data_IF_345485285159
#
_entry.id   IF_345485285159
#
_cell.length_a   1.000
_cell.length_b   1.000
_cell.length_c   1.000
_cell.angle_alpha   90.00
_cell.angle_beta   90.00
_cell.angle_gamma   90.00
#
_symmetry.space_group_name_H-M   'P 1'
#
loop_
_entity.id
_entity.type
_entity.pdbx_description
1 polymer ?
#
# COMPACT_ATOMS: atom_id res chain seq x y z
N UNK A 1 -13.43 -8.00 29.01
CA UNK A 1 -14.33 -6.88 28.03
C UNK A 1 -14.26 -5.90 28.89
N UNK A 2 -14.92 -5.90 30.27
CA UNK A 2 -14.82 -4.22 31.19
C UNK A 2 -13.49 -3.63 31.10
N UNK A 3 -12.49 -4.12 31.15
CA UNK A 3 -11.03 -3.11 30.89
C UNK A 3 -10.92 -2.38 29.66
N UNK A 4 -11.35 -3.14 28.73
CA UNK A 4 -11.51 -2.38 27.22
C UNK A 4 -12.22 -1.25 26.99
N UNK A 5 -12.97 -1.31 27.48
CA UNK A 5 -13.88 -0.41 27.80
C UNK A 5 -13.47 0.79 28.83
N UNK A 6 -12.99 0.86 29.49
CA UNK A 6 -12.46 1.45 31.29
C UNK A 6 -11.26 2.61 30.29
N UNK A 7 -10.38 2.14 29.68
CA UNK A 7 -9.53 2.62 28.67
C UNK A 7 -10.03 3.03 27.94
N UNK A 8 -10.83 3.13 26.95
CA UNK A 8 -11.18 3.81 25.61
C UNK A 8 -12.40 4.84 26.52
N UNK A 9 -12.98 4.68 27.65
CA UNK A 9 -13.71 5.76 27.92
C UNK A 9 -12.32 6.91 28.85
N UNK A 10 -11.58 6.59 29.40
CA UNK A 10 -10.26 7.42 30.08
C UNK A 10 -9.61 8.09 28.92
N UNK A 11 -9.54 7.46 27.66
CA UNK A 11 -8.69 8.54 26.57
C UNK A 11 -10.16 9.64 26.28
N UNK A 12 -11.11 9.65 26.40
CA UNK A 12 -12.50 10.40 25.44
C UNK A 12 -12.70 11.29 26.45
N UNK A 13 -12.18 11.83 27.27
CA UNK A 13 -12.85 12.84 28.31
C UNK A 13 -12.70 14.59 27.87
N UNK A 14 -11.23 14.84 27.11
CA UNK A 14 -11.76 16.39 26.25
C UNK A 14 -10.53 16.12 25.16
N UNK A 15 -11.63 16.91 24.13
CA UNK A 15 -10.98 16.80 22.78
C UNK A 15 -9.58 17.01 22.73
N UNK A 16 -8.54 17.55 22.71
CA UNK A 16 -7.25 17.54 23.01
C UNK A 16 -6.47 15.96 23.26
N UNK A 17 -7.25 15.88 25.10
CA UNK A 17 -6.70 14.62 25.71
C UNK A 17 -6.77 13.45 24.31
N UNK A 18 -7.52 13.39 23.53
CA UNK A 18 -8.08 12.11 22.64
C UNK A 18 -7.10 12.21 21.69
N UNK A 19 -7.17 13.58 20.84
CA UNK A 19 -6.21 13.30 20.35
C UNK A 19 -4.45 13.00 20.27
N UNK A 20 -3.77 13.43 21.70
CA UNK A 20 -2.94 12.79 21.88
C UNK A 20 -2.66 11.92 22.56
N UNK A 21 -3.67 11.30 22.99
CA UNK A 21 -3.42 10.24 23.42
C UNK A 21 -3.68 9.06 22.32
N UNK A 22 -4.33 9.42 20.92
CA UNK A 22 -4.61 8.28 20.01
C UNK A 22 -3.03 8.43 18.82
N UNK A 23 -2.48 9.75 18.97
CA UNK A 23 -0.96 9.94 18.76
C UNK A 23 0.02 8.92 19.45
N UNK A 24 -0.25 9.25 20.99
CA UNK A 24 0.96 7.95 21.90
C UNK A 24 0.28 6.75 21.56
N UNK A 25 -1.04 5.81 21.27
CA UNK A 25 -0.87 4.52 20.83
C UNK A 25 -0.56 4.75 19.05
N UNK A 26 -0.51 5.30 18.17
CA UNK A 26 0.17 5.29 17.10
C UNK A 26 1.47 5.10 16.98
N UNK A 27 2.10 6.24 18.12
CA UNK A 27 3.63 6.14 17.90
C UNK A 27 4.34 4.36 18.77
N UNK A 28 3.40 3.82 19.52
CA UNK A 28 3.58 2.36 20.20
C UNK A 28 3.29 1.46 19.15
N UNK A 29 3.29 1.87 17.99
CA UNK A 29 3.36 0.44 16.50
C UNK A 29 4.40 0.39 16.57
N UNK A 30 5.21 1.22 16.20
CA UNK A 30 6.82 1.25 16.28
C UNK A 30 7.33 1.00 17.59
N UNK A 31 7.26 -0.22 18.39
CA UNK A 31 7.86 -0.31 19.91
C UNK A 31 8.72 -1.50 19.44
N UNK A 32 10.11 -1.58 19.74
CA UNK A 32 10.68 -2.74 20.08
C UNK A 32 10.02 -3.96 20.37
N UNK A 33 9.53 -3.88 21.36
CA UNK A 33 8.86 -4.57 22.01
C UNK A 33 7.33 -4.83 21.47
N UNK A 34 7.61 -6.10 20.90
CA UNK A 34 6.35 -7.07 19.91
C UNK A 34 4.77 -6.89 20.92
N UNK A 35 4.71 -7.31 21.77
CA UNK A 35 3.69 -7.22 22.79
C UNK A 35 2.78 -5.89 22.84
N UNK A 36 3.80 -4.89 22.95
CA UNK A 36 3.48 -3.16 22.80
C UNK A 36 2.66 -2.98 21.86
N UNK A 37 3.26 -3.84 20.43
CA UNK A 37 3.00 -3.72 19.15
C UNK A 37 1.45 -4.22 18.95
N UNK A 38 1.15 -5.07 19.40
CA UNK A 38 0.33 -5.85 19.48
C UNK A 38 -1.07 -5.22 20.17
N UNK A 39 -0.66 -4.56 21.30
CA UNK A 39 -1.50 -3.86 22.22
C UNK A 39 -1.78 -2.96 21.36
N UNK A 40 -0.92 -2.09 21.32
CA UNK A 40 -1.34 -1.07 20.48
C UNK A 40 -2.45 -0.95 18.74
N UNK A 41 -1.77 -2.12 18.21
CA UNK A 41 -2.93 -2.20 17.00
C UNK A 41 -4.22 -2.65 17.66
N UNK A 42 -4.18 -3.35 18.77
CA UNK A 42 -5.23 -4.08 19.36
C UNK A 42 -6.14 -3.06 19.75
N UNK A 43 -5.30 -1.76 20.23
CA UNK A 43 -6.91 -0.54 20.26
C UNK A 43 -7.53 0.13 19.24
N UNK A 44 -5.96 0.43 17.95
CA UNK A 44 -6.31 1.25 16.82
C UNK A 44 -7.32 -0.08 16.18
N UNK A 45 -7.55 -1.11 16.32
CA UNK A 45 -8.68 -1.98 15.77
C UNK A 45 -10.16 -1.89 16.33
N UNK A 46 -9.82 -1.66 17.55
CA UNK A 46 -10.97 -1.52 18.21
C UNK A 46 -11.45 -0.05 18.67
N UNK A 47 -10.95 0.72 18.34
CA UNK A 47 -11.25 2.47 17.35
C UNK A 47 -11.89 2.54 16.23
N UNK A 48 -11.55 1.74 15.08
CA UNK A 48 -12.09 1.11 14.30
C UNK A 48 -13.25 0.31 13.76
N UNK A 49 -13.57 -0.32 15.01
CA UNK A 49 -14.71 -1.34 14.73
C UNK A 49 -15.95 -0.14 15.53
N UNK A 50 -15.36 1.13 16.34
CA UNK A 50 -16.51 1.66 17.43
C UNK A 50 -17.01 3.08 15.98
N UNK A 51 -18.11 3.91 16.60
CA UNK A 51 -18.20 4.88 16.22
C UNK A 51 -17.13 6.53 16.14
N UNK A 52 -16.18 6.09 17.04
CA UNK A 52 -15.46 7.25 16.80
C UNK A 52 -14.46 6.54 15.87
N UNK A 53 -14.48 6.42 14.89
CA UNK A 53 -13.07 5.85 14.05
C UNK A 53 -13.02 7.22 13.19
N UNK A 54 -13.66 8.20 12.97
CA UNK A 54 -13.86 9.69 12.49
C UNK A 54 -12.55 9.99 13.42
N UNK A 55 -12.34 9.80 14.30
CA UNK A 55 -10.64 10.51 14.76
C UNK A 55 -9.60 10.25 14.33
N UNK A 56 -9.45 9.32 13.41
CA UNK A 56 -8.25 8.25 12.82
C UNK A 56 -8.47 9.40 11.71
N UNK A 57 -8.79 9.86 10.86
CA UNK A 57 -8.97 10.11 9.28
C UNK A 57 -7.50 11.18 9.91
N UNK A 58 -7.20 11.89 10.53
CA UNK A 58 -5.87 12.94 10.71
C UNK A 58 -4.88 11.92 10.71
N UNK A 59 -4.84 10.70 11.09
CA UNK A 59 -3.40 9.76 11.63
C UNK A 59 -3.32 8.87 10.81
N UNK A 60 -4.56 8.41 9.90
CA UNK A 60 -4.18 7.80 8.69
C UNK A 60 -3.05 7.56 7.80
N UNK A 61 -2.40 8.49 7.37
CA UNK A 61 -0.84 8.65 6.74
C UNK A 61 0.39 7.87 7.89
N UNK A 62 0.07 8.59 9.35
CA UNK A 62 1.04 8.02 10.10
C UNK A 62 0.61 6.37 10.91
N UNK A 63 0.00 6.08 10.69
CA UNK A 63 -0.43 4.63 11.09
C UNK A 63 0.06 3.97 10.32
N UNK A 64 -0.31 3.92 8.88
CA UNK A 64 -0.25 3.25 7.55
C UNK A 64 1.74 3.66 7.75
N UNK A 65 2.33 4.19 7.78
CA UNK A 65 3.92 4.64 7.75
C UNK A 65 4.46 3.70 9.05
N UNK A 66 3.60 4.03 10.27
CA UNK A 66 4.04 3.03 11.46
C UNK A 66 4.18 1.64 11.16
N UNK A 67 2.91 1.43 10.38
CA UNK A 67 2.75 -0.22 10.36
C UNK A 67 3.51 -0.27 9.51
N UNK A 68 4.05 0.35 8.35
CA UNK A 68 4.81 0.04 7.56
C UNK A 68 6.54 -0.23 8.08
N UNK A 69 6.77 0.78 8.77
CA UNK A 69 8.04 0.36 9.20
C UNK A 69 7.95 -0.91 9.95
N UNK A 70 6.98 -1.10 10.81
CA UNK A 70 6.96 -2.05 11.73
C UNK A 70 7.15 -3.29 11.21
N UNK A 71 6.46 -3.36 9.62
CA UNK A 71 6.05 -4.74 9.09
C UNK A 71 7.52 -4.99 8.98
N UNK A 72 8.68 -3.81 7.81
CA UNK A 72 10.07 -3.99 7.52
C UNK A 72 10.62 -4.54 8.55
N UNK A 73 10.89 -4.21 9.84
CA UNK A 73 11.24 -4.70 11.13
C UNK A 73 10.94 -5.98 11.16
N UNK A 74 9.84 -6.59 11.05
CA UNK A 74 9.71 -7.58 11.61
C UNK A 74 10.04 -8.45 10.58
N UNK A 75 10.00 -8.55 9.03
CA UNK A 75 10.55 -9.02 7.83
C UNK A 75 12.10 -9.06 8.37
N UNK A 76 12.61 -8.03 8.34
CA UNK A 76 14.29 -8.01 8.53
C UNK A 76 14.70 -8.99 9.91
N UNK A 77 13.74 -8.97 11.14
CA UNK A 77 14.48 -9.64 11.96
C UNK A 77 14.04 -11.18 12.16
N UNK A 78 12.91 -11.40 11.47
CA UNK A 78 12.42 -12.57 11.22
C UNK A 78 13.72 -13.58 10.47
N UNK A 79 14.89 -12.61 9.84
CA UNK A 79 15.88 -13.30 8.92
C UNK A 79 17.35 -13.50 10.08
N UNK A 80 17.14 -12.61 10.99
CA UNK A 80 18.49 -12.66 11.90
C UNK A 80 18.25 -13.01 13.15
N UNK A 81 16.89 -12.97 14.01
CA UNK A 81 16.82 -13.08 15.25
C UNK A 81 16.24 -14.43 15.66
N UNK A 82 17.20 -15.59 16.18
CA UNK A 82 16.64 -16.94 16.32
C UNK A 82 16.19 -17.10 18.01
N UNK A 83 16.03 -15.58 18.65
CA UNK A 83 15.23 -15.74 19.90
C UNK A 83 13.79 -15.57 19.40
N UNK A 84 13.20 -15.27 18.45
CA UNK A 84 11.88 -14.71 18.50
C UNK A 84 10.96 -16.13 17.94
N UNK A 85 9.81 -17.04 18.77
CA UNK A 85 9.48 -17.73 18.08
C UNK A 85 8.20 -17.33 17.09
N UNK A 86 8.62 -18.47 16.17
CA UNK A 86 7.64 -18.07 15.35
C UNK A 86 6.09 -18.08 15.53
N UNK A 87 5.50 -18.44 15.79
CA UNK A 87 4.05 -18.41 16.75
C UNK A 87 4.05 -17.23 16.83
N UNK A 88 4.87 -16.38 17.87
CA UNK A 88 5.22 -14.48 18.28
C UNK A 88 4.78 -14.19 16.96
N UNK A 89 5.94 -14.07 16.37
CA UNK A 89 6.07 -13.34 14.64
C UNK A 89 4.90 -13.50 14.08
N UNK A 90 4.28 -14.74 13.73
CA UNK A 90 3.11 -15.03 12.98
C UNK A 90 2.06 -13.93 13.30
N UNK A 91 1.32 -13.71 15.06
CA UNK A 91 0.92 -13.25 15.70
C UNK A 91 0.76 -11.27 15.39
N UNK A 92 2.23 -11.09 15.58
CA UNK A 92 2.23 -9.52 15.12
C UNK A 92 1.68 -9.32 13.87
N UNK A 93 2.37 -10.00 12.76
CA UNK A 93 2.17 -10.20 11.25
C UNK A 93 0.88 -9.80 11.19
N UNK A 94 -0.09 -10.64 11.73
CA UNK A 94 -1.53 -10.94 10.83
C UNK A 94 -1.86 -10.07 12.27
N UNK A 95 -1.52 -9.02 13.33
CA UNK A 95 -2.25 -8.20 13.88
C UNK A 95 -2.21 -7.07 12.66
N UNK A 96 -1.20 -6.48 12.44
CA UNK A 96 -0.37 -5.50 11.25
C UNK A 96 -1.32 -5.67 9.81
N UNK A 97 -1.50 -7.15 9.68
CA UNK A 97 -2.12 -6.84 8.61
C UNK A 97 -3.25 -6.83 8.98
N UNK A 98 -4.27 -7.35 10.09
CA UNK A 98 -5.78 -7.33 10.38
C UNK A 98 -6.04 -5.34 10.20
N UNK A 99 -5.17 -5.03 11.34
CA UNK A 99 -5.43 -3.78 11.55
C UNK A 99 -5.52 -2.80 10.53
N UNK A 100 -4.79 -2.93 9.04
CA UNK A 100 -4.56 -2.33 7.84
C UNK A 100 -5.72 -2.55 7.22
N UNK A 101 -6.40 -4.09 7.25
CA UNK A 101 -7.35 -4.12 6.22
C UNK A 101 -8.63 -3.79 6.74
N UNK A 102 -8.79 -3.24 8.08
CA UNK A 102 -9.41 -3.14 8.73
C UNK A 102 -9.89 -0.86 8.01
N UNK A 103 -8.62 -0.64 7.97
CA UNK A 103 -8.34 0.42 7.86
C UNK A 103 -8.97 0.51 6.20
N UNK A 104 -8.41 -0.13 5.59
CA UNK A 104 -8.80 0.04 4.28
C UNK A 104 -10.02 -0.45 3.65
N UNK A 105 -10.78 -1.03 4.31
CA UNK A 105 -12.35 -1.87 4.82
C UNK A 105 -13.13 -0.37 4.09
N UNK A 106 -12.74 0.77 4.92
CA UNK A 106 -13.31 2.06 5.29
C UNK A 106 -12.69 2.89 4.54
N UNK A 107 -13.86 3.41 3.12
CA UNK A 107 -13.30 4.39 2.59
C UNK A 107 -12.72 5.45 1.99
N UNK A 108 -13.54 5.74 3.23
CA UNK A 108 -13.17 7.40 4.03
C UNK A 108 -11.94 7.44 4.29
N UNK A 109 -11.15 6.53 5.18
CA UNK A 109 -9.88 5.88 5.88
C UNK A 109 -8.66 5.76 4.34
N UNK A 110 -9.95 5.03 3.67
CA UNK A 110 -8.49 4.68 2.64
C UNK A 110 -8.56 5.83 1.64
N UNK A 111 -8.98 7.00 1.44
CA UNK A 111 -9.01 8.15 0.66
C UNK A 111 -7.75 8.76 0.93
N UNK A 112 -8.20 9.12 2.56
CA UNK A 112 -6.92 9.95 3.01
C UNK A 112 -5.88 9.58 2.87
N UNK A 113 -5.03 8.20 2.87
CA UNK A 113 -3.81 7.66 2.66
C UNK A 113 -3.16 8.52 1.20
N UNK A 114 -1.83 8.86 1.31
CA UNK A 114 -1.19 9.52 0.33
C UNK A 114 -0.27 8.85 -0.20
N UNK A 115 -0.02 9.19 -1.38
CA UNK A 115 0.55 8.33 -2.93
C UNK A 115 1.88 7.69 -1.72
N UNK A 116 2.70 8.33 -0.91
CA UNK A 116 3.90 7.85 -0.27
C UNK A 116 3.56 6.96 0.24
N UNK A 117 2.77 7.00 1.54
CA UNK A 117 2.42 6.21 2.56
C UNK A 117 1.79 4.71 1.57
N UNK A 118 0.89 4.78 0.76
CA UNK A 118 0.43 3.66 -0.17
C UNK A 118 1.59 3.31 -0.86
N UNK A 119 2.32 3.68 -1.51
CA UNK A 119 3.78 3.47 -2.43
C UNK A 119 4.37 2.51 -0.83
N UNK A 120 4.94 2.98 0.18
CA UNK A 120 6.00 2.47 0.92
C UNK A 120 4.94 1.12 1.44
N UNK A 121 3.86 0.85 1.65
CA UNK A 121 3.12 0.09 2.44
C UNK A 121 2.94 -1.13 1.27
N UNK A 122 2.52 -0.73 0.44
CA UNK A 122 2.50 -1.96 -0.93
C UNK A 122 4.40 -2.47 -1.13
N UNK A 123 5.25 -1.52 -1.10
CA UNK A 123 6.65 -2.04 -1.75
C UNK A 123 6.54 -3.10 0.17
N UNK A 124 6.39 -2.80 1.35
CA UNK A 124 6.90 -3.97 2.20
C UNK A 124 5.59 -5.11 1.97
N UNK A 125 4.43 -4.61 2.32
CA UNK A 125 3.80 -5.58 2.21
C UNK A 125 3.63 -7.09 0.87
N UNK A 126 4.11 -6.55 -0.47
CA UNK A 126 3.89 -7.52 -1.45
C UNK A 126 5.53 -7.67 -1.22
N UNK A 127 6.50 -7.40 -1.02
CA UNK A 127 7.91 -8.26 -0.65
C UNK A 127 7.45 -8.92 0.63
N UNK A 128 7.17 -8.85 1.24
CA UNK A 128 6.97 -10.21 2.42
C UNK A 128 5.93 -11.09 1.85
N UNK A 129 5.17 -10.95 0.64
CA UNK A 129 4.33 -11.70 0.16
C UNK A 129 4.94 -12.68 -1.29
N UNK A 130 5.94 -12.14 -1.33
CA UNK A 130 6.87 -12.62 -2.43
C UNK A 130 8.03 -13.99 -1.75
N UNK A 131 8.80 -13.51 -0.26
CA UNK A 131 9.24 -13.61 0.30
C UNK A 131 9.66 -15.27 0.80
N UNK A 132 10.46 -16.12 0.21
CA UNK A 132 10.21 -17.95 -0.09
C UNK A 132 10.20 -17.88 1.73
N UNK A 133 10.71 -17.56 2.59
CA UNK A 133 10.76 -17.61 4.19
C UNK A 133 9.15 -17.62 4.49
N UNK A 134 8.44 -17.35 3.88
CA UNK A 134 6.99 -16.53 4.15
C UNK A 134 5.89 -17.72 3.61
N UNK A 135 6.50 -18.51 3.14
CA UNK A 135 5.44 -19.47 2.44
C UNK A 135 6.46 -20.97 3.32
N UNK A 136 7.11 -20.57 4.32
CA UNK A 136 7.94 -21.73 5.16
C UNK A 136 7.44 -21.81 6.36
N UNK A 137 6.61 -20.57 6.47
CA UNK A 137 5.68 -20.35 8.00
C UNK A 137 4.47 -21.05 8.17
N UNK A 138 4.06 -21.90 9.03
CA UNK A 138 2.90 -22.48 9.24
C UNK A 138 1.69 -21.62 9.04
N UNK A 139 1.57 -20.95 9.10
CA UNK A 139 0.33 -19.45 8.58
C UNK A 139 1.19 -18.65 7.01
N UNK A 140 1.98 -19.15 6.33
CA UNK A 140 2.20 -18.16 5.45
C UNK A 140 1.26 -17.92 4.37
N UNK A 141 0.58 -19.17 3.91
CA UNK A 141 -0.17 -19.35 3.11
C UNK A 141 -1.64 -18.29 3.68
N UNK A 142 -1.70 -18.19 4.81
CA UNK A 142 -2.68 -16.90 5.36
C UNK A 142 -2.63 -15.80 5.02
N UNK A 143 -1.02 -15.54 5.73
CA UNK A 143 -0.52 -14.22 5.22
C UNK A 143 -0.57 -13.54 4.02
N UNK A 144 0.02 -14.32 3.22
CA UNK A 144 -0.23 -14.20 1.57
C UNK A 144 -1.75 -14.08 1.28
N UNK A 145 -2.70 -14.40 1.30
CA UNK A 145 -4.25 -14.60 1.21
C UNK A 145 -4.66 -13.14 1.66
N UNK A 146 -4.30 -12.45 3.01
CA UNK A 146 -4.39 -11.28 3.50
C UNK A 146 -3.71 -10.22 2.78
N UNK A 147 -2.70 -10.11 2.65
CA UNK A 147 -2.06 -9.23 1.63
C UNK A 147 -2.59 -9.13 0.48
N UNK A 148 -2.68 -10.13 -0.18
CA UNK A 148 -3.58 -10.10 -1.64
C UNK A 148 -5.12 -9.57 -1.33
N UNK A 149 -6.02 -9.52 -0.49
CA UNK A 149 -6.97 -9.00 0.18
C UNK A 149 -7.17 -7.49 0.14
N UNK A 150 -5.89 -7.07 1.56
CA UNK A 150 -5.85 -5.54 1.92
C UNK A 150 -5.73 -5.18 0.35
N UNK A 151 -4.43 -5.79 -0.96
CA UNK A 151 -4.01 -5.03 -1.81
C UNK A 151 -5.18 -4.69 -2.40
N UNK A 152 -5.93 -5.56 -2.82
CA UNK A 152 -7.07 -5.52 -3.47
C UNK A 152 -8.09 -4.17 -3.31
N UNK A 153 -8.14 -4.39 -1.82
CA UNK A 153 -9.22 -3.01 -1.20
C UNK A 153 -8.30 -2.11 -1.01
N UNK A 154 -6.87 -2.03 -1.26
CA UNK A 154 -6.24 -0.46 -1.35
C UNK A 154 -6.67 -0.15 -2.91
N UNK A 155 -6.84 -0.86 -4.08
CA UNK A 155 -7.35 -0.32 -5.27
C UNK A 155 -8.69 0.12 -5.68
N UNK A 156 -9.63 -1.45 -5.05
CA UNK A 156 -11.11 -0.56 -4.69
C UNK A 156 -11.56 0.83 -3.73
N UNK A 157 -10.87 0.80 -2.83
CA UNK A 157 -11.38 1.64 -1.66
C UNK A 157 -10.61 3.18 -1.88
N UNK A 158 -9.19 3.01 -2.02
CA UNK A 158 -8.16 4.53 -1.83
C UNK A 158 -8.63 5.35 -3.17
N UNK A 159 -7.92 6.48 -3.30
CA UNK A 159 -7.86 7.41 -4.52
C UNK A 159 -7.37 6.73 -5.58
N UNK A 160 -7.93 6.16 -6.37
CA UNK A 160 -7.43 5.74 -7.35
C UNK A 160 -5.95 5.94 -8.47
N UNK A 161 -6.19 7.74 -8.46
CA UNK A 161 -4.94 8.19 -8.79
C UNK A 161 -3.67 8.08 -8.41
N UNK A 162 -3.83 8.13 -6.94
CA UNK A 162 -2.67 7.76 -5.88
C UNK A 162 -2.05 6.33 -5.91
N UNK A 163 -3.21 5.43 -6.00
CA UNK A 163 -2.79 4.01 -5.77
C UNK A 163 -2.21 3.69 -7.35
N UNK A 164 -2.58 4.02 -8.37
CA UNK A 164 -1.94 4.05 -9.86
C UNK A 164 -0.57 4.10 -10.27
N UNK A 165 -0.18 5.71 -9.56
CA UNK A 165 0.91 6.54 -9.33
C UNK A 165 2.06 5.58 -8.17
N UNK A 166 1.04 4.98 -7.43
CA UNK A 166 2.24 4.12 -6.69
C UNK A 166 2.68 2.76 -7.20
N UNK A 167 1.88 2.08 -7.90
CA UNK A 167 2.09 0.90 -8.91
C UNK A 167 3.06 1.66 -9.96
N UNK A 168 2.49 2.65 -10.66
CA UNK A 168 3.72 3.09 -11.74
C UNK A 168 5.16 3.51 -10.83
N UNK A 169 5.19 3.92 -10.13
CA UNK A 169 6.59 4.18 -8.92
C UNK A 169 7.53 2.55 -8.66
N UNK A 170 6.82 1.39 -8.04
CA UNK A 170 7.23 0.69 -7.63
C UNK A 170 7.64 -0.43 -9.01
N UNK A 171 7.06 0.25 -9.90
CA UNK A 171 7.38 -0.59 -11.20
C UNK A 171 8.65 -0.05 -11.49
N UNK A 172 8.65 1.28 -11.92
CA UNK A 172 9.86 2.06 -12.26
C UNK A 172 11.40 1.62 -11.33
N UNK A 173 11.03 1.68 -9.90
CA UNK A 173 12.10 1.34 -8.76
C UNK A 173 12.81 -0.02 -9.31
N UNK A 174 11.56 -1.28 -9.31
CA UNK A 174 11.78 -2.48 -10.05
C UNK A 174 12.82 -2.90 -11.43
N UNK A 175 12.39 -1.78 -12.31
CA UNK A 175 13.17 -1.61 -13.78
C UNK A 175 14.35 -1.05 -13.31
N UNK A 176 14.46 -0.07 -12.55
CA UNK A 176 15.82 0.56 -11.98
C UNK A 176 16.71 -0.27 -11.32
N UNK A 177 16.09 -1.28 -10.35
CA UNK A 177 17.18 -2.16 -9.95
C UNK A 177 17.17 -3.70 -10.62
N UNK A 178 17.29 -3.54 -11.78
CA UNK A 178 17.98 -4.11 -12.53
C UNK A 178 17.11 -5.78 -12.42
N UNK A 179 15.79 -5.86 -11.58
CA UNK A 179 15.12 -7.26 -10.75
C UNK A 179 13.92 -7.37 -11.82
N UNK A 180 14.15 -7.23 -13.04
CA UNK A 180 12.91 -7.24 -14.03
C UNK A 180 12.17 -8.19 -14.10
N UNK A 181 12.67 -9.78 -13.97
CA UNK A 181 11.95 -10.72 -14.02
C UNK A 181 12.04 -11.75 -12.49
N UNK A 182 11.98 -10.58 -11.29
CA UNK A 182 11.69 -11.41 -9.58
C UNK A 182 10.08 -11.71 -9.70
N UNK A 183 9.54 -12.12 -8.55
CA UNK A 183 8.23 -12.39 -8.57
C UNK A 183 7.80 -11.31 -7.78
N UNK A 184 8.20 -10.26 -7.44
CA UNK A 184 7.62 -8.82 -7.23
C UNK A 184 7.76 -8.08 -8.31
N UNK A 185 8.25 -7.98 -9.08
CA UNK A 185 7.89 -7.52 -10.76
C UNK A 185 6.42 -7.74 -10.92
N UNK A 186 6.66 -9.22 -11.02
CA UNK A 186 5.50 -9.92 -11.57
C UNK A 186 3.92 -9.70 -10.79
N UNK A 187 4.36 -9.26 -9.21
CA UNK A 187 2.95 -8.94 -8.57
C UNK A 187 2.53 -7.43 -8.87
N UNK A 188 3.27 -6.64 -9.12
CA UNK A 188 3.36 -5.14 -9.72
C UNK A 188 2.56 -4.86 -10.77
N UNK A 189 3.59 -5.96 -11.74
CA UNK A 189 2.58 -6.12 -13.40
C UNK A 189 1.46 -6.43 -13.27
N UNK A 190 0.72 -6.97 -12.37
CA UNK A 190 -0.68 -7.80 -12.14
C UNK A 190 -1.63 -6.96 -11.75
N UNK A 191 -0.77 -6.20 -10.30
CA UNK A 191 -2.30 -4.88 -9.91
C UNK A 191 -2.16 -3.91 -11.28
N UNK A 192 -1.30 -3.62 -11.74
CA UNK A 192 -1.57 -2.99 -12.75
C UNK A 192 -2.09 -3.07 -13.77
N UNK A 193 -2.32 -4.17 -14.41
CA UNK A 193 -3.25 -5.23 -15.38
C UNK A 193 -4.45 -4.81 -14.44
N UNK A 194 -5.25 -5.49 -13.34
CA UNK A 194 -6.55 -5.21 -12.89
C UNK A 194 -6.78 -4.17 -12.92
N UNK A 195 -6.11 -2.68 -12.69
CA UNK A 195 -6.41 -1.36 -12.71
C UNK A 195 -6.66 -0.94 -13.80
N UNK A 196 -5.73 -1.88 -14.81
CA UNK A 196 -6.48 -1.32 -16.25
C UNK A 196 -7.83 -1.99 -17.27
N UNK A 197 -7.69 -3.26 -16.37
CA UNK A 197 -9.12 -3.80 -16.88
C UNK A 197 -10.06 -3.28 -16.18
N UNK A 198 -10.33 -2.51 -14.74
CA UNK A 198 -10.95 -1.56 -14.54
C UNK A 198 -11.31 -0.40 -15.02
N UNK A 199 -10.38 0.31 -15.57
CA UNK A 199 -11.00 1.57 -16.32
C UNK A 199 -11.79 1.83 -16.68
N UNK A 200 -12.49 1.24 -17.63
CA UNK A 200 -13.62 1.18 -18.44
C UNK A 200 -15.19 1.46 -17.72
N UNK A 201 -14.86 1.41 -16.37
CA UNK A 201 -15.76 1.89 -15.31
C UNK A 201 -15.24 2.28 -14.01
N UNK A 202 -14.14 2.85 -14.01
CA UNK A 202 -13.74 3.88 -13.40
C UNK A 202 -12.69 5.34 -13.88
N UNK A 203 -13.05 5.43 -14.99
CA UNK A 203 -11.71 6.47 -15.90
C UNK A 203 -12.26 7.96 -14.90
N UNK A 204 -13.53 7.90 -14.32
CA UNK A 204 -13.95 9.39 -14.19
C UNK A 204 -13.05 9.86 -12.63
N UNK A 205 -12.70 8.66 -11.89
CA UNK A 205 -11.99 8.69 -10.95
C UNK A 205 -10.19 8.95 -10.85
N UNK A 206 -9.98 9.17 -11.88
CA UNK A 206 -8.41 9.43 -12.21
C UNK A 206 -8.56 11.08 -12.39
N UNK A 207 -7.46 11.74 -12.10
CA UNK A 207 -6.94 12.69 -12.91
C UNK A 207 -5.56 12.53 -14.04
N UNK A 208 -6.37 12.41 -15.41
CA UNK A 208 -5.76 12.13 -16.22
C UNK A 208 -3.90 12.60 -16.50
N UNK A 209 -3.97 14.50 -15.97
CA UNK A 209 -2.96 14.87 -16.35
C UNK A 209 -2.09 14.15 -15.04
N UNK A 210 -2.12 13.75 -13.97
CA UNK A 210 -1.02 12.84 -13.24
C UNK A 210 -0.56 11.56 -13.50
N UNK A 211 -1.67 11.27 -14.00
CA UNK A 211 -1.69 9.76 -14.58
C UNK A 211 -0.39 9.79 -16.22
N UNK A 212 -0.64 10.48 -17.04
CA UNK A 212 0.04 10.59 -18.00
C UNK A 212 1.25 11.31 -18.02
N UNK A 213 1.48 12.09 -16.91
CA UNK A 213 2.57 13.02 -16.45
C UNK A 213 3.62 11.39 -15.36
N UNK A 214 3.10 10.38 -14.78
CA UNK A 214 4.05 9.08 -14.02
C UNK A 214 4.02 8.19 -15.38
N UNK A 215 3.46 7.98 -16.50
CA UNK A 215 3.91 7.62 -17.44
C UNK A 215 4.60 8.00 -18.36
N UNK A 216 4.69 9.81 -18.85
CA UNK A 216 5.71 10.03 -19.55
C UNK A 216 6.78 9.80 -19.02
N UNK A 217 7.26 10.25 -17.21
CA UNK A 217 8.11 9.90 -16.39
C UNK A 217 9.04 8.53 -16.93
N UNK A 218 8.25 7.72 -16.84
CA UNK A 218 8.68 5.78 -17.08
C UNK A 218 9.27 5.53 -18.35
N UNK A 219 8.25 6.35 -19.12
CA UNK A 219 8.90 6.50 -20.82
C UNK A 219 10.59 6.84 -21.12
N UNK A 220 10.20 8.26 -20.65
CA UNK A 220 11.36 8.87 -20.30
C UNK A 220 12.69 8.49 -20.18
N UNK A 221 12.67 7.54 -18.75
CA UNK A 221 13.33 7.05 -17.93
C UNK A 221 14.04 5.54 -18.63
N UNK A 222 13.06 4.99 -19.14
CA UNK A 222 13.14 3.77 -20.14
C UNK A 222 12.67 3.68 -21.81
N UNK A 223 13.39 4.31 -22.31
CA UNK A 223 12.85 4.42 -23.90
C UNK A 223 13.19 3.25 -24.10
N UNK A 224 12.31 2.97 -25.63
CA UNK A 224 11.84 2.06 -25.91
C UNK A 224 13.44 0.98 -26.32
N UNK A 225 14.21 1.91 -27.15
CA UNK A 225 15.59 0.88 -27.27
C UNK A 225 16.13 0.54 -26.52
N UNK A 226 16.10 1.21 -25.02
CA UNK A 226 16.90 0.64 -23.77
C UNK A 226 16.82 -1.16 -23.20
N UNK A 227 15.05 -1.62 -24.27
CA UNK A 227 14.64 -2.59 -23.87
C UNK A 227 15.14 -3.75 -24.59
N UNK A 228 16.02 -3.58 -25.91
CA UNK A 228 16.46 -4.82 -27.13
C UNK A 228 17.62 -5.13 -26.16
N UNK A 229 18.03 -5.05 -25.37
CA UNK A 229 18.89 -5.73 -24.84
C UNK A 229 18.38 -6.51 -23.33
N UNK A 230 16.87 -5.78 -22.70
CA UNK A 230 16.79 -6.94 -22.04
C UNK A 230 15.89 -7.57 -22.11
N UNK A 231 15.80 -8.59 -20.99
CA UNK A 231 15.30 -10.39 -21.33
C UNK A 231 13.38 -9.86 -21.58
N UNK A 232 13.62 -8.87 -21.44
CA UNK A 232 11.86 -8.82 -21.23
C UNK A 232 11.28 -7.34 -21.15
N UNK A 233 10.69 -6.70 -22.76
CA UNK A 233 9.28 -5.67 -22.85
C UNK A 233 8.32 -5.55 -22.10
N UNK A 234 7.83 -6.52 -21.26
CA UNK A 234 6.85 -6.64 -20.62
C UNK A 234 6.53 -5.43 -19.51
N UNK A 235 7.38 -4.69 -18.53
CA UNK A 235 6.67 -3.43 -18.15
C UNK A 235 6.97 -2.36 -19.18
N UNK A 236 7.71 -2.25 -20.33
CA UNK A 236 7.23 -0.69 -21.58
C UNK A 236 5.70 -1.36 -22.12
N UNK A 237 5.63 -2.50 -22.30
CA UNK A 237 3.94 -2.85 -22.86
C UNK A 237 2.78 -2.80 -22.13
N UNK A 238 3.34 -3.10 -20.48
CA UNK A 238 2.29 -3.15 -19.97
C UNK A 238 1.85 -1.03 -19.61
N UNK A 239 3.43 -0.29 -19.37
CA UNK A 239 2.80 0.75 -19.57
C UNK A 239 2.04 1.50 -20.81
N UNK A 240 2.43 1.36 -22.10
CA UNK A 240 1.96 1.53 -23.23
C UNK A 240 0.25 0.98 -23.58
N UNK A 241 0.09 -0.27 -23.16
CA UNK A 241 -1.37 -0.23 -23.05
C UNK A 241 -2.34 0.19 -22.15
N UNK A 242 -1.58 0.10 -20.95
CA UNK A 242 -2.30 1.24 -19.91
C UNK A 242 -2.53 2.47 -20.21
N UNK A 243 -1.89 2.94 -21.12
CA UNK A 243 -1.89 4.70 -21.55
C UNK A 243 -2.78 4.43 -22.64
N UNK A 244 -3.15 3.71 -23.51
CA UNK A 244 -4.14 3.34 -24.53
C UNK A 244 -5.00 3.61 -23.98
N UNK A 245 -5.19 2.60 -23.08
CA UNK A 245 -6.62 2.10 -22.44
C UNK A 245 -7.00 3.29 -21.79
N UNK A 246 -5.93 4.19 -21.06
CA UNK A 246 -6.91 5.52 -20.30
C UNK A 246 -7.20 7.12 -21.53
N UNK A 247 -6.57 6.73 -22.66
CA UNK A 247 -6.85 7.85 -23.92
C UNK A 247 -7.93 7.27 -24.60
N UNK A 248 -8.63 6.04 -24.97
CA UNK A 248 -9.30 5.17 -25.51
C UNK A 248 -10.75 5.42 -24.56
N UNK A 249 -10.34 5.44 -23.33
CA UNK A 249 -11.74 5.89 -22.78
C UNK A 249 -12.28 7.11 -22.31
N UNK A 250 -10.80 8.63 -22.11
CA UNK A 250 -11.44 9.11 -21.67
C UNK A 250 -11.24 9.86 -23.37
N UNK A 251 -11.32 9.79 -24.29
CA UNK A 251 -11.67 10.21 -25.65
C UNK A 251 -10.97 11.05 -26.57
N UNK A 252 -11.33 11.54 -27.45
CA UNK A 252 -10.52 13.33 -27.79
C UNK A 252 -9.77 14.50 -27.07
N UNK A 253 -10.69 14.22 -25.50
CA UNK A 253 -9.92 15.02 -23.83
C UNK A 253 -9.00 14.91 -23.61
N UNK A 254 -8.72 13.41 -24.09
CA UNK A 254 -6.99 13.14 -23.06
C UNK A 254 -6.22 14.09 -24.62
N UNK A 255 -6.32 13.91 -25.35
CA UNK A 255 -5.08 14.65 -26.57
C UNK A 255 -5.02 16.24 -25.78
N UNK A 256 -6.05 16.85 -25.31
CA UNK A 256 -5.53 18.18 -24.22
C UNK A 256 -4.91 18.12 -23.50
N UNK A 257 -4.84 17.29 -22.49
CA UNK A 257 -3.76 17.14 -21.76
C UNK A 257 -2.33 16.40 -22.20
N UNK A 258 -2.48 15.87 -23.06
CA UNK A 258 -0.67 15.80 -23.63
C UNK A 258 -0.14 16.90 -23.98
N UNK A 259 -0.94 18.37 -24.30
CA UNK A 259 -0.28 19.68 -25.06
C UNK A 259 0.26 19.93 -23.23
N UNK A 260 -0.03 19.32 -22.12
CA UNK A 260 0.21 20.21 -20.84
C UNK A 260 1.53 19.40 -20.27
N UNK A 261 2.38 17.65 -21.35
CA UNK A 261 3.58 17.50 -20.94
C UNK A 261 4.68 18.48 -21.18
N UNK A 262 5.61 18.74 -20.30
CA UNK A 262 6.64 19.68 -20.41
C UNK A 262 7.48 18.62 -21.76
N UNK A 263 7.95 19.05 -23.04
CA UNK A 263 8.86 18.64 -23.80
C UNK A 263 8.14 16.99 -24.62
N UNK A 264 7.07 17.75 -25.72
CA UNK A 264 7.03 16.65 -26.71
C UNK A 264 7.97 16.57 -27.68
N UNK A 265 9.67 16.27 -27.19
CA UNK A 265 10.07 15.76 -28.60
C UNK A 265 10.95 15.04 -27.86
#
# INVERSE_FOLDING_TARGET
>A
MRDKQTVLNCLLRTSPDAASAITMVVTQISSNDLNVCCHALSQIDALLQSDKWQLLVGHVNQIITLITIQLRQTNSRFFDDPTITESHLSTVLRCLLVTTESIFKRSQLAREASRESLKEYLFASLHLMVHEKTSELPEGSGIVRTINAITLHVIEASNCTRVLGAFIRLLHESVSSGHFNNRFTQVVLRSLWRITKALPSTANAYALDLVLLDCHNFLKAFPSPSWKTRKSDLPLRTIKTMLHSFCSVRGPSALKFLDLIPHKV
#
